data_IF_272835093335
#
_entry.id   IF_272835093335
#
_cell.length_a   1.000
_cell.length_b   1.000
_cell.length_c   1.000
_cell.angle_alpha   90.00
_cell.angle_beta   90.00
_cell.angle_gamma   90.00
#
_symmetry.space_group_name_H-M   'P 1'
#
loop_
_entity.id
_entity.type
_entity.pdbx_description
1 polymer ?
#
# COMPACT_ATOMS: atom_id res chain seq x y z
N UNK A 1 -8.33 6.41 18.48
CA UNK A 1 -8.25 5.49 17.17
C UNK A 1 -8.71 6.08 16.11
N UNK A 2 -7.96 6.26 15.16
CA UNK A 2 -8.18 6.77 13.58
C UNK A 2 -8.11 5.28 12.60
N UNK A 3 -8.86 5.02 12.44
CA UNK A 3 -9.25 3.70 11.72
C UNK A 3 -9.65 4.27 10.04
N UNK A 4 -10.88 5.15 10.30
CA UNK A 4 -10.56 5.77 8.75
C UNK A 4 -10.17 7.31 8.62
N UNK A 5 -9.67 7.34 7.56
CA UNK A 5 -8.99 8.80 7.16
C UNK A 5 -9.56 9.52 5.79
N UNK A 6 -9.65 10.91 5.81
CA UNK A 6 -9.89 11.05 4.55
C UNK A 6 -8.38 12.16 4.10
N UNK A 7 -8.06 11.99 2.83
CA UNK A 7 -6.74 12.05 1.90
C UNK A 7 -6.96 12.58 0.71
N UNK A 8 -6.97 13.95 -0.02
CA UNK A 8 -6.62 13.96 -1.20
C UNK A 8 -7.84 13.85 -1.84
N UNK A 9 -9.62 13.69 -1.76
CA UNK A 9 -10.52 13.23 -1.55
C UNK A 9 -10.74 11.49 -1.68
N UNK A 10 -10.16 10.85 -0.87
CA UNK A 10 -9.77 9.04 -0.86
C UNK A 10 -9.82 8.73 1.14
N UNK A 11 -10.50 7.80 0.98
CA UNK A 11 -11.36 7.21 1.80
C UNK A 11 -9.95 6.14 2.74
N UNK A 12 -9.44 6.61 3.36
CA UNK A 12 -7.90 5.57 3.81
C UNK A 12 -8.74 4.80 4.73
N UNK A 13 -7.87 3.11 5.05
CA UNK A 13 -8.06 2.64 5.76
C UNK A 13 -7.00 2.06 6.95
N UNK A 14 -6.42 2.58 8.22
CA UNK A 14 -5.47 2.55 8.86
C UNK A 14 -5.95 0.87 9.25
N UNK A 15 -5.00 0.07 9.20
CA UNK A 15 -5.06 -1.31 9.92
C UNK A 15 -4.07 -2.00 11.12
N UNK A 16 -3.20 -1.20 10.98
CA UNK A 16 -1.84 -2.25 11.50
C UNK A 16 -0.45 -0.60 12.28
N UNK A 17 0.11 -1.21 13.29
CA UNK A 17 1.45 0.29 13.33
C UNK A 17 2.29 -1.18 12.56
N UNK A 18 2.10 -2.29 12.37
CA UNK A 18 3.05 -3.59 11.71
C UNK A 18 3.62 -2.83 10.40
N UNK A 19 5.24 -2.94 10.51
CA UNK A 19 5.59 -2.74 9.01
C UNK A 19 6.91 -3.51 9.06
N UNK A 20 7.17 -4.37 7.66
CA UNK A 20 7.98 -5.30 8.09
C UNK A 20 9.57 -4.12 7.23
N UNK A 21 9.38 -2.90 7.66
CA UNK A 21 10.36 -1.99 6.67
C UNK A 21 10.63 -0.87 7.87
N UNK A 22 11.74 -0.17 7.73
CA UNK A 22 12.09 0.85 8.78
C UNK A 22 12.80 2.02 7.87
N UNK A 23 11.64 2.43 6.90
CA UNK A 23 12.40 3.17 5.86
C UNK A 23 12.80 4.69 6.11
N UNK A 24 13.84 4.87 5.54
CA UNK A 24 14.74 6.41 6.19
C UNK A 24 14.16 7.65 5.88
N UNK A 25 12.65 7.38 5.16
CA UNK A 25 11.85 8.46 4.47
C UNK A 25 10.29 8.16 5.07
N UNK A 26 10.06 7.21 6.29
CA UNK A 26 8.98 6.82 6.60
C UNK A 26 8.12 8.48 7.09
N UNK A 27 6.96 8.69 6.82
CA UNK A 27 6.33 9.74 6.79
C UNK A 27 5.79 9.49 8.81
N UNK A 28 5.61 8.30 9.27
CA UNK A 28 5.59 7.73 10.64
C UNK A 28 6.31 8.47 11.97
N UNK A 29 7.66 9.12 10.94
CA UNK A 29 8.86 9.47 11.67
C UNK A 29 8.90 10.85 12.17
N UNK A 30 8.14 11.54 11.52
CA UNK A 30 7.69 12.99 11.49
C UNK A 30 6.69 13.35 12.12
N UNK A 31 5.59 12.72 11.74
CA UNK A 31 4.22 12.97 12.08
C UNK A 31 3.54 11.79 12.30
N UNK A 32 2.55 12.56 13.07
CA UNK A 32 1.41 11.43 13.64
C UNK A 32 0.23 11.63 13.31
N UNK A 33 -0.13 12.40 12.21
CA UNK A 33 -1.44 12.79 11.67
C UNK A 33 -1.37 12.85 9.91
N UNK A 34 -2.03 12.75 9.41
CA UNK A 34 -1.77 13.31 7.53
C UNK A 34 -3.04 14.27 7.94
N UNK A 35 -2.76 15.19 7.35
CA UNK A 35 -3.68 17.00 7.21
C UNK A 35 -4.62 16.74 7.94
N UNK A 36 -5.71 16.82 7.77
CA UNK A 36 -6.86 17.12 9.10
C UNK A 36 -7.26 15.86 10.03
N UNK A 37 -6.71 14.43 9.52
CA UNK A 37 -7.08 13.38 10.45
C UNK A 37 -5.75 13.66 12.13
N UNK A 38 -7.23 13.00 12.93
CA UNK A 38 -6.29 12.77 14.31
C UNK A 38 -5.31 11.78 14.03
N UNK A 39 -4.32 11.80 14.84
CA UNK A 39 -3.04 10.47 14.80
C UNK A 39 -3.77 9.03 14.67
N UNK A 40 -2.91 8.77 13.44
CA UNK A 40 -2.81 7.55 12.88
C UNK A 40 -1.92 6.56 13.26
N UNK A 41 -1.34 6.76 14.80
CA UNK A 41 -0.96 5.70 15.43
C UNK A 41 -2.32 4.84 16.32
N UNK A 42 -2.71 3.73 16.08
CA UNK A 42 -3.41 3.04 16.50
C UNK A 42 -2.83 2.48 18.08
N UNK A 43 -4.29 2.82 18.63
CA UNK A 43 -3.59 2.21 20.32
C UNK A 43 -3.29 0.51 20.25
N UNK A 44 -4.57 -0.01 19.59
CA UNK A 44 -4.27 -1.57 18.90
C UNK A 44 -4.75 -1.62 17.51
N UNK A 45 -4.70 -2.53 17.07
CA UNK A 45 -5.18 -3.52 16.21
C UNK A 45 -7.02 -3.35 16.03
N UNK A 46 -7.61 -2.80 14.96
CA UNK A 46 -9.00 -2.65 14.99
C UNK A 46 -9.72 -3.94 14.41
N UNK A 47 -10.81 -4.52 15.03
CA UNK A 47 -11.40 -5.79 14.78
C UNK A 47 -11.74 -5.34 13.28
N UNK A 48 -12.40 -6.15 12.54
CA UNK A 48 -13.09 -6.14 11.01
C UNK A 48 -14.37 -5.16 11.49
N UNK A 49 -14.97 -5.75 12.39
CA UNK A 49 -16.75 -4.99 12.36
C UNK A 49 -16.32 -3.89 13.07
N UNK A 50 -14.81 -3.47 13.71
CA UNK A 50 -15.29 -2.15 14.01
C UNK A 50 -14.82 -1.14 12.40
N UNK A 51 -13.66 -1.62 11.95
CA UNK A 51 -13.73 -0.88 10.43
C UNK A 51 -15.18 -0.65 10.21
N UNK A 52 -15.97 -1.67 9.71
CA UNK A 52 -17.11 -1.67 9.11
C UNK A 52 -17.94 -0.86 9.80
N UNK A 53 -18.33 -1.05 10.99
CA UNK A 53 -18.65 -0.02 11.61
C UNK A 53 -18.64 1.96 11.68
N UNK A 54 -17.07 2.00 11.02
CA UNK A 54 -16.32 3.17 11.26
C UNK A 54 -17.39 3.88 9.64
N UNK A 55 -17.35 2.79 8.59
CA UNK A 55 -17.52 3.40 7.35
C UNK A 55 -19.08 3.88 7.49
N UNK A 56 -20.09 3.73 8.44
CA UNK A 56 -21.28 4.49 8.79
C UNK A 56 -20.94 5.69 9.09
N UNK A 57 -19.80 6.13 9.27
CA UNK A 57 -19.65 7.45 9.81
C UNK A 57 -19.69 8.38 8.51
N UNK A 58 -19.34 7.80 7.19
CA UNK A 58 -18.87 8.33 6.01
C UNK A 58 -19.85 8.66 4.65
N UNK A 59 -20.07 9.53 4.18
CA UNK A 59 -20.85 9.29 3.08
C UNK A 59 -20.03 8.71 1.97
N UNK A 60 -19.73 7.29 1.52
CA UNK A 60 -18.85 6.89 0.49
C UNK A 60 -18.60 7.53 -1.29
N UNK A 61 -19.85 8.21 -1.42
CA UNK A 61 -20.28 9.13 -2.21
C UNK A 61 -19.41 9.90 -2.46
N UNK A 62 -18.76 10.29 -1.29
CA UNK A 62 -17.96 11.72 -1.72
C UNK A 62 -16.88 11.02 -1.80
N UNK A 63 -16.03 10.17 -2.13
CA UNK A 63 -14.46 9.37 -2.38
C UNK A 63 -14.79 8.82 -3.22
N UNK A 64 -13.57 9.39 -3.89
CA UNK A 64 -13.23 8.60 -5.59
C UNK A 64 -12.99 6.87 -5.37
N UNK A 65 -11.93 6.42 -4.32
CA UNK A 65 -12.08 5.09 -3.90
C UNK A 65 -11.27 4.85 -2.78
N UNK A 66 -11.85 3.74 -1.99
CA UNK A 66 -11.63 3.38 -0.66
C UNK A 66 -10.06 2.81 -0.33
N UNK A 67 -8.99 3.53 0.34
CA UNK A 67 -7.34 3.58 -0.07
C UNK A 67 -6.91 2.29 1.22
N UNK A 68 -7.11 0.94 1.18
CA UNK A 68 -6.14 0.56 2.25
C UNK A 68 -4.53 1.21 2.72
N UNK A 69 -4.19 1.66 3.44
CA UNK A 69 -2.73 2.36 3.59
C UNK A 69 -3.22 3.19 5.28
N UNK A 70 -1.79 2.77 5.80
CA UNK A 70 -1.86 3.99 7.12
C UNK A 70 -0.34 3.55 7.68
N UNK A 71 -0.14 3.57 8.66
CA UNK A 71 1.42 3.87 9.57
C UNK A 71 2.06 2.60 9.22
N UNK A 72 1.33 1.74 9.44
CA UNK A 72 1.83 0.12 8.80
C UNK A 72 2.11 -0.49 7.33
N UNK A 73 1.75 -1.21 7.70
CA UNK A 73 2.04 -2.27 5.83
C UNK A 73 0.73 -2.90 5.89
N UNK A 74 -0.35 -2.42 5.11
CA UNK A 74 -2.01 -3.18 5.60
C UNK A 74 -2.06 -4.67 5.39
N UNK A 75 -0.90 -5.40 4.05
CA UNK A 75 -0.43 -6.65 4.61
C UNK A 75 -0.33 -7.50 5.24
N UNK A 76 -0.03 -6.87 6.29
CA UNK A 76 0.33 -7.70 7.65
C UNK A 76 -0.94 -7.82 8.23
N UNK A 77 -2.46 -7.26 7.67
CA UNK A 77 -3.29 -7.93 8.01
C UNK A 77 -4.23 -8.31 6.95
N UNK A 78 -3.95 -9.09 6.21
CA UNK A 78 -4.07 -9.34 4.34
C UNK A 78 -5.86 -10.14 5.19
N UNK A 79 -6.10 -10.88 5.89
CA UNK A 79 -7.12 -11.61 6.23
C UNK A 79 -8.21 -10.43 6.71
N UNK A 80 -8.05 -9.51 7.41
CA UNK A 80 -8.63 -8.27 7.51
C UNK A 80 -9.21 -7.32 6.37
N UNK A 81 -8.31 -7.44 5.61
CA UNK A 81 -8.22 -6.69 4.16
C UNK A 81 -9.91 -7.40 3.00
N UNK A 82 -9.69 -8.67 3.33
CA UNK A 82 -9.88 -9.25 2.91
C UNK A 82 -11.69 -9.31 3.24
N UNK A 83 -11.68 -9.62 4.28
CA UNK A 83 -13.20 -9.48 5.11
C UNK A 83 -13.94 -8.17 4.77
N UNK A 84 -12.79 -6.97 5.04
CA UNK A 84 -13.50 -5.87 4.97
C UNK A 84 -13.43 -5.31 3.17
N UNK A 85 -13.11 -5.69 2.19
CA UNK A 85 -12.99 -5.65 0.73
C UNK A 85 -14.31 -6.68 0.47
N UNK A 86 -14.61 -7.47 0.93
CA UNK A 86 -15.62 -8.79 0.62
C UNK A 86 -16.71 -7.36 0.87
N UNK A 87 -16.76 -6.83 2.07
CA UNK A 87 -18.24 -5.99 2.41
C UNK A 87 -18.37 -4.90 1.70
N UNK A 88 -17.12 -4.14 1.28
CA UNK A 88 -17.50 -3.22 0.17
C UNK A 88 -17.73 -3.53 -0.56
N UNK A 89 -17.42 -4.03 -1.72
CA UNK A 89 -17.80 -4.83 -3.20
C UNK A 89 -19.31 -5.65 -3.04
N UNK A 90 -19.61 -6.06 -2.03
CA UNK A 90 -20.90 -6.51 -1.61
C UNK A 90 -21.88 -5.37 -1.44
N UNK A 91 -22.07 -4.34 -0.81
CA UNK A 91 -22.59 -3.11 -0.27
C UNK A 91 -22.44 -1.81 -1.20
N UNK A 92 -21.18 -1.62 -2.14
CA UNK A 92 -20.91 -0.22 -2.42
C UNK A 92 -20.45 -0.50 -3.48
N UNK A 93 -20.48 0.22 -4.88
CA UNK A 93 -19.71 0.32 -6.03
C UNK A 93 -18.83 1.20 -6.29
N UNK A 94 -17.30 0.60 -5.12
CA UNK A 94 -16.12 1.96 -5.23
C UNK A 94 -14.84 0.89 -5.57
N UNK A 95 -14.00 1.74 -6.09
CA UNK A 95 -12.70 1.03 -6.10
C UNK A 95 -11.66 1.08 -5.44
N UNK A 96 -11.19 -0.41 -5.06
CA UNK A 96 -10.69 -0.27 -3.77
C UNK A 96 -9.34 -0.63 -4.52
N UNK A 97 -8.05 0.27 -3.48
CA UNK A 97 -6.88 0.32 -3.57
C UNK A 97 -6.02 -0.26 -2.52
N UNK A 98 -5.17 -0.82 -2.11
CA UNK A 98 -3.78 -0.94 -1.63
C UNK A 98 -2.45 -0.54 -1.90
N UNK A 99 -2.16 0.29 -0.67
CA UNK A 99 -0.70 0.99 -1.00
C UNK A 99 0.46 0.20 -0.46
N UNK A 100 1.30 -0.17 -0.49
CA UNK A 100 1.70 -1.19 0.23
C UNK A 100 3.58 -1.68 -0.22
N UNK A 101 3.97 -1.96 0.60
CA UNK A 101 5.88 -2.11 0.17
C UNK A 101 6.35 -3.21 -0.62
N UNK A 102 5.24 -4.06 -1.18
CA UNK A 102 5.02 -5.42 -2.34
C UNK A 102 6.15 -6.58 -1.30
N UNK A 103 5.63 -6.35 0.10
CA UNK A 103 6.41 -7.91 0.61
C UNK A 103 5.48 -8.54 1.41
N UNK A 104 3.95 -8.30 1.27
CA UNK A 104 2.98 -9.28 1.67
C UNK A 104 3.14 -10.87 1.80
N UNK A 105 3.92 -11.38 0.42
CA UNK A 105 4.03 -12.82 0.65
C UNK A 105 5.21 -13.37 1.61
N UNK A 106 6.00 -12.61 1.58
CA UNK A 106 7.37 -12.55 2.80
C UNK A 106 6.69 -12.66 3.93
N UNK A 107 5.63 -11.33 4.54
CA UNK A 107 4.94 -11.38 5.75
C UNK A 107 4.37 -12.32 5.96
N UNK A 108 3.37 -13.08 5.18
CA UNK A 108 2.26 -13.92 5.57
C UNK A 108 2.92 -15.33 5.29
N UNK A 109 4.05 -15.74 4.61
CA UNK A 109 4.85 -17.01 4.47
C UNK A 109 3.87 -17.82 3.56
N UNK A 110 2.94 -16.80 2.44
CA UNK A 110 2.42 -17.44 1.61
C UNK A 110 2.28 -16.66 0.44
N UNK A 111 1.66 -16.88 -1.29
CA UNK A 111 1.59 -16.29 -1.52
C UNK A 111 0.16 -15.69 -1.80
N UNK A 112 0.00 -14.33 -1.23
CA UNK A 112 -1.70 -14.10 -1.06
C UNK A 112 -2.54 -13.32 -2.54
N UNK A 113 -1.59 -13.45 -3.75
CA UNK A 113 -1.90 -12.27 -4.66
C UNK A 113 -2.99 -12.84 -5.13
N UNK A 114 -3.70 -14.29 -5.31
CA UNK A 114 -4.54 -15.04 -5.53
C UNK A 114 -6.27 -14.47 -4.58
N UNK A 115 -5.65 -13.96 -3.69
CA UNK A 115 -6.92 -13.85 -2.73
C UNK A 115 -7.24 -12.26 -2.86
N UNK A 116 -6.93 -11.62 -3.46
CA UNK A 116 -7.01 -10.19 -4.18
C UNK A 116 -7.92 -10.12 -5.01
N UNK A 117 -7.94 -10.70 -5.99
CA UNK A 117 -8.89 -11.63 -7.04
C UNK A 117 -10.66 -11.11 -7.04
N UNK A 118 -11.08 -10.04 -8.03
CA UNK A 118 -12.51 -9.51 -7.79
C UNK A 118 -12.87 -8.78 -6.56
N UNK A 119 -11.68 -8.65 -5.63
CA UNK A 119 -11.85 -7.75 -4.61
C UNK A 119 -10.76 -6.55 -4.76
N UNK A 120 -10.09 -6.08 -5.30
CA UNK A 120 -8.68 -5.37 -5.51
C UNK A 120 -8.66 -4.54 -6.42
N UNK A 121 -8.69 -3.39 -7.11
CA UNK A 121 -8.94 -2.97 -8.37
C UNK A 121 -7.65 -2.35 -8.43
N UNK A 122 -6.80 -1.63 -7.77
CA UNK A 122 -5.81 -1.32 -7.81
C UNK A 122 -4.45 -1.97 -6.47
N UNK A 123 -3.23 -2.31 -6.66
CA UNK A 123 -2.22 -2.19 -5.99
C UNK A 123 -1.24 -1.26 -6.37
N UNK A 124 -0.81 -0.24 -5.89
CA UNK A 124 0.13 0.56 -5.47
C UNK A 124 1.60 -0.20 -4.94
N UNK A 125 2.61 -0.62 -5.72
CA UNK A 125 3.60 -0.73 -4.88
C UNK A 125 4.72 0.22 -4.96
N UNK A 126 5.53 0.23 -3.79
CA UNK A 126 6.93 1.56 -3.59
C UNK A 126 8.01 0.59 -4.24
N UNK A 127 8.16 0.83 -5.26
CA UNK A 127 9.55 0.66 -6.04
C UNK A 127 10.92 1.61 -5.14
N UNK A 128 10.72 2.72 -5.20
CA UNK A 128 11.78 3.81 -4.73
C UNK A 128 12.94 3.89 -5.28
N UNK A 129 13.17 3.05 -6.31
CA UNK A 129 14.79 2.70 -6.90
C UNK A 129 14.99 1.57 -7.82
N UNK A 130 15.54 1.48 -8.82
CA UNK A 130 15.70 0.65 -9.27
C UNK A 130 16.94 -0.22 -9.24
N UNK A 131 17.69 0.41 -8.05
CA UNK A 131 18.94 -0.51 -7.68
C UNK A 131 18.76 -0.99 -6.45
N UNK A 132 18.62 -2.64 -6.10
CA UNK A 132 18.81 -3.58 -5.52
C UNK A 132 18.79 -3.49 -3.93
N UNK A 133 20.80 -2.86 -3.53
CA UNK A 133 21.15 -2.15 -2.72
C UNK A 133 20.73 -1.10 -2.00
N UNK A 134 20.28 0.12 -2.93
CA UNK A 134 19.87 1.25 -2.92
C UNK A 134 18.48 1.24 -1.66
N UNK A 135 17.47 -0.22 -2.68
CA UNK A 135 16.21 0.03 -2.12
C UNK A 135 16.78 -1.02 -0.36
N UNK A 136 17.67 -1.85 -0.04
CA UNK A 136 17.51 -2.08 1.34
C UNK A 136 17.92 -1.16 1.92
N UNK A 137 18.72 -0.17 1.53
CA UNK A 137 19.57 0.95 2.46
C UNK A 137 18.47 1.70 2.81
N UNK A 138 17.40 1.97 1.75
CA UNK A 138 16.22 3.00 2.35
C UNK A 138 15.37 2.13 2.78
N UNK A 139 14.93 1.28 2.32
CA UNK A 139 13.42 0.35 3.00
C UNK A 139 13.86 -0.37 4.64
N UNK A 140 15.08 -0.50 4.61
CA UNK A 140 15.61 -1.29 5.96
C UNK A 140 14.85 -2.47 6.24
N UNK A 141 14.47 -2.86 5.29
CA UNK A 141 13.44 -4.61 5.45
C UNK A 141 14.16 -5.40 6.62
N UNK A 142 13.25 -6.28 7.35
CA UNK A 142 13.70 -6.78 7.67
C UNK A 142 14.39 -8.39 7.18
N UNK A 143 13.58 -8.68 5.87
CA UNK A 143 14.00 -9.77 4.89
C UNK A 143 15.38 -9.61 4.01
N UNK A 144 15.94 -8.43 4.81
CA UNK A 144 17.31 -8.43 4.04
C UNK A 144 17.02 -7.47 2.69
N UNK A 145 18.10 -7.48 2.04
CA UNK A 145 18.37 -7.37 0.29
C UNK A 145 17.87 -8.52 -0.47
N UNK A 146 16.78 -9.23 -0.30
CA UNK A 146 16.13 -10.45 -1.04
C UNK A 146 14.65 -9.72 -1.13
N UNK A 147 14.42 -8.44 -0.58
CA UNK A 147 13.15 -7.98 -0.12
C UNK A 147 12.76 -7.06 -1.47
N UNK A 148 13.90 -6.93 -2.49
CA UNK A 148 13.76 -5.90 -3.48
C UNK A 148 13.00 -6.84 -4.77
N UNK A 149 14.08 -8.15 -4.92
CA UNK A 149 13.80 -9.29 -5.80
C UNK A 149 12.32 -9.71 -5.53
N UNK A 150 11.54 -10.13 -3.96
CA UNK A 150 10.30 -10.49 -3.24
C UNK A 150 9.24 -9.49 -3.78
N UNK A 151 9.85 -7.89 -3.59
CA UNK A 151 8.52 -7.16 -4.07
C UNK A 151 8.27 -7.14 -5.61
N UNK A 152 9.07 -7.11 -6.54
CA UNK A 152 9.16 -7.45 -7.99
C UNK A 152 8.67 -8.62 -8.15
N UNK A 153 9.01 -9.48 -7.76
CA UNK A 153 7.93 -11.36 -7.34
C UNK A 153 6.52 -11.41 -7.14
N UNK A 154 6.27 -10.41 -6.09
CA UNK A 154 5.08 -9.97 -5.92
C UNK A 154 4.56 -9.25 -6.79
N UNK A 155 4.95 -7.73 -7.84
CA UNK A 155 4.37 -7.18 -8.67
C UNK A 155 3.92 -8.05 -9.30
N UNK A 156 4.68 -8.69 -10.26
CA UNK A 156 4.21 -9.42 -11.27
C UNK A 156 3.33 -10.62 -11.13
N UNK A 157 3.14 -11.64 -9.83
CA UNK A 157 1.99 -12.36 -9.41
C UNK A 157 0.92 -11.19 -9.45
N UNK A 158 0.57 -10.26 -8.94
CA UNK A 158 -0.24 -9.34 -8.35
C UNK A 158 -0.93 -9.24 -9.80
N UNK A 159 -0.07 -9.25 -10.75
CA UNK A 159 -0.47 -8.30 -11.95
C UNK A 159 -1.20 -9.67 -12.95
N UNK A 160 -1.35 -10.66 -12.29
CA UNK A 160 -2.43 -12.09 -12.63
C UNK A 160 -3.86 -12.05 -12.36
N UNK A 161 -3.65 -11.12 -11.24
CA UNK A 161 -5.15 -10.92 -10.32
C UNK A 161 -5.92 -9.84 -10.22
N UNK A 162 -4.87 -8.53 -9.66
CA UNK A 162 -5.64 -7.26 -9.82
C UNK A 162 -5.41 -6.85 -11.39
N UNK A 163 -6.68 -5.88 -11.98
CA UNK A 163 -6.54 -5.18 -12.98
C UNK A 163 -4.92 -3.99 -12.99
N UNK A 164 -5.43 -3.32 -11.75
CA UNK A 164 -4.12 -2.29 -12.07
C UNK A 164 -3.16 -2.46 -10.88
N UNK A 165 -1.45 -2.92 -11.50
CA UNK A 165 -0.58 -3.19 -10.58
C UNK A 165 0.21 -1.68 -11.13
N UNK A 166 0.91 -1.08 -9.85
CA UNK A 166 1.54 0.18 -9.83
C UNK A 166 3.04 -0.06 -9.47
N UNK A 167 3.79 0.12 -10.02
CA UNK A 167 5.23 0.41 -9.08
C UNK A 167 5.42 1.86 -9.07
N UNK A 168 5.47 2.38 -7.92
CA UNK A 168 5.86 4.08 -7.68
C UNK A 168 7.21 4.49 -6.94
N UNK A 169 7.87 5.58 -7.63
CA UNK A 169 8.76 6.55 -6.99
C UNK A 169 8.05 8.05 -6.51
N UNK A 170 9.19 8.71 -5.53
CA UNK A 170 8.91 10.12 -5.32
C UNK A 170 9.36 10.89 -6.33
N UNK A 171 8.99 11.81 -6.47
CA UNK A 171 9.65 12.53 -7.61
C UNK A 171 10.80 13.39 -7.16
N UNK A 172 11.62 13.67 -7.53
CA UNK A 172 13.44 14.20 -6.98
C UNK A 172 14.14 13.57 -5.97
N UNK A 173 13.54 12.27 -5.86
CA UNK A 173 14.52 10.96 -4.93
C UNK A 173 15.64 10.25 -5.80
N UNK A 174 15.15 10.17 -6.91
CA UNK A 174 15.73 9.02 -7.74
C UNK A 174 16.31 10.45 -9.02
N UNK A 175 17.53 10.27 -9.76
CA UNK A 175 17.74 10.92 -11.41
C UNK A 175 16.89 10.18 -11.98
N UNK A 176 16.67 11.27 -13.27
CA UNK A 176 15.67 10.77 -14.67
C UNK A 176 16.59 9.34 -15.27
N UNK A 177 17.72 9.19 -15.20
CA UNK A 177 17.98 7.70 -15.96
C UNK A 177 17.56 6.84 -14.66
N UNK A 178 17.39 6.99 -13.32
CA UNK A 178 16.97 5.74 -12.44
C UNK A 178 15.54 5.79 -12.71
N UNK A 179 14.70 6.59 -12.99
CA UNK A 179 13.12 6.25 -13.70
C UNK A 179 13.34 5.66 -14.90
N UNK A 180 14.31 5.89 -15.87
CA UNK A 180 13.97 5.29 -16.84
C UNK A 180 14.43 3.80 -16.79
N UNK A 181 15.21 3.40 -15.87
CA UNK A 181 15.77 1.89 -15.10
C UNK A 181 14.36 1.15 -14.73
N UNK A 182 13.76 2.04 -13.86
CA UNK A 182 12.14 2.02 -13.36
C UNK A 182 11.09 1.94 -14.32
N UNK A 183 10.88 2.00 -15.09
CA UNK A 183 10.10 1.95 -16.40
C UNK A 183 10.23 1.13 -16.96
N UNK A 184 11.75 0.58 -17.53
CA UNK A 184 12.04 -0.87 -18.22
C UNK A 184 11.70 -2.03 -17.06
N UNK A 185 12.03 -1.60 -16.16
CA UNK A 185 11.25 -3.13 -15.56
C UNK A 185 10.02 -3.20 -15.24
N UNK A 186 8.96 -2.14 -15.11
CA UNK A 186 7.72 -2.30 -15.39
C UNK A 186 7.62 -2.57 -16.01
N UNK A 187 8.14 -2.29 -17.66
CA UNK A 187 7.41 -2.46 -19.10
C UNK A 187 8.06 -4.46 -18.82
N UNK A 188 8.94 -4.51 -18.46
CA UNK A 188 9.83 -6.14 -18.23
C UNK A 188 8.63 -7.26 -17.65
N UNK A 189 8.26 -6.39 -16.53
CA UNK A 189 6.87 -6.91 -15.68
C UNK A 189 5.27 -6.70 -15.89
N UNK A 190 5.14 -5.95 -17.07
CA UNK A 190 4.14 -6.00 -17.29
C UNK A 190 3.11 -4.94 -16.79
N UNK A 191 3.19 -4.61 -15.91
CA UNK A 191 2.78 -3.20 -15.12
C UNK A 191 3.48 -1.74 -15.16
N UNK A 192 2.22 -0.71 -14.69
CA UNK A 192 2.42 0.54 -14.77
C UNK A 192 3.41 1.16 -13.94
N UNK A 193 4.45 2.09 -14.32
CA UNK A 193 5.00 2.62 -13.78
C UNK A 193 4.35 4.30 -13.43
N UNK A 194 4.61 4.70 -12.35
CA UNK A 194 3.86 5.95 -11.56
C UNK A 194 5.29 7.00 -10.84
N UNK A 195 5.68 7.72 -11.10
CA UNK A 195 5.79 9.07 -10.40
C UNK A 195 5.45 9.87 -9.47
N UNK A 196 5.45 9.82 -8.25
CA UNK A 196 4.39 9.65 -7.34
C UNK A 196 5.00 11.61 -7.20
N UNK A 197 3.94 12.61 -6.88
CA UNK A 197 4.80 14.29 -6.10
C UNK A 197 5.41 14.12 -4.77
N UNK A 198 6.52 14.72 -4.86
CA UNK A 198 7.33 15.12 -3.18
C UNK A 198 6.13 15.78 -2.38
N UNK A 199 5.85 15.58 -1.53
CA UNK A 199 5.00 15.65 -0.13
C UNK A 199 6.21 15.91 0.82
N UNK A 200 5.91 17.37 1.23
CA UNK A 200 6.57 17.73 2.60
C UNK A 200 6.11 17.12 3.63
#
# INVERSE_FOLDING_TARGET
MTILYEYQGNLYVNLTNKCPCACTFCLRQTRDHIENSNSLWLEREPSVQEIIDDFKNFNLDNYKEIVFCGFGEPTERIDAIIEVATYLKANFDKPLRINTNGLGNLVNNKDITPMLKGLIDTISISLNTPNKERYYELTRSRFGIESFDAMLDFAKKAAAYVPNVILSTVETTITKEEEKECQKICDELGVTYRIRPYED
#
